data_IF_321474441930
#
_entry.id   IF_321474441930
#
_cell.length_a   1.000
_cell.length_b   1.000
_cell.length_c   1.000
_cell.angle_alpha   90.00
_cell.angle_beta   90.00
_cell.angle_gamma   90.00
#
_symmetry.space_group_name_H-M   'P 1'
#
loop_
_entity.id
_entity.type
_entity.pdbx_description
1 polymer ?
#
# COMPACT_ATOMS: atom_id res chain seq x y z
N UNK A 1 -70.28 11.63 46.62
CA UNK A 1 -69.26 12.24 45.73
C UNK A 1 -68.17 11.54 45.54
N UNK A 2 -67.84 10.92 44.99
CA UNK A 2 -65.83 10.24 45.04
C UNK A 2 -65.48 11.25 43.92
N UNK A 3 -64.13 11.55 44.60
CA UNK A 3 -63.11 12.20 43.70
C UNK A 3 -62.32 11.04 43.49
N UNK A 4 -61.75 10.83 42.25
CA UNK A 4 -60.76 9.72 41.92
C UNK A 4 -59.59 10.53 41.29
N UNK A 5 -58.16 10.63 42.23
CA UNK A 5 -57.32 10.93 42.15
C UNK A 5 -56.20 10.24 41.01
N UNK A 6 -55.69 10.71 39.78
CA UNK A 6 -55.38 9.81 39.04
C UNK A 6 -54.02 10.33 38.99
N UNK A 7 -52.81 9.56 39.96
CA UNK A 7 -51.31 9.58 39.62
C UNK A 7 -50.50 9.64 38.68
N UNK A 8 -49.98 10.24 38.10
CA UNK A 8 -49.12 10.08 36.86
C UNK A 8 -47.59 10.12 37.27
N UNK A 9 -47.48 8.64 36.85
CA UNK A 9 -46.30 8.32 37.05
C UNK A 9 -45.42 8.43 35.98
N UNK A 10 -44.12 9.42 36.40
CA UNK A 10 -43.48 9.77 35.49
C UNK A 10 -42.24 8.79 35.54
N UNK A 11 -41.92 7.60 34.25
CA UNK A 11 -41.09 7.30 33.57
C UNK A 11 -39.67 7.95 33.26
N UNK A 12 -38.36 7.96 34.17
CA UNK A 12 -36.83 8.68 33.90
C UNK A 12 -36.68 7.35 33.17
N UNK A 13 -36.48 7.67 31.91
CA UNK A 13 -35.64 6.75 30.69
C UNK A 13 -33.85 7.22 31.39
N UNK A 14 -33.35 6.19 31.96
CA UNK A 14 -31.67 6.49 32.11
C UNK A 14 -31.17 5.83 30.68
N UNK A 15 -30.97 6.66 29.52
CA UNK A 15 -29.84 6.78 28.84
C UNK A 15 -28.92 6.16 28.83
N UNK A 16 -28.46 5.23 28.67
CA UNK A 16 -27.45 4.42 28.50
C UNK A 16 -26.50 5.18 27.67
N UNK A 17 -25.62 5.67 28.02
CA UNK A 17 -24.44 6.32 26.93
C UNK A 17 -23.48 4.82 26.84
N UNK A 18 -23.19 3.77 25.76
CA UNK A 18 -22.74 2.92 25.20
C UNK A 18 -21.34 3.53 24.65
N UNK A 19 -20.35 3.85 25.72
CA UNK A 19 -19.03 3.57 25.47
C UNK A 19 -18.70 2.56 24.06
N UNK A 20 -18.09 2.77 22.78
CA UNK A 20 -17.66 2.37 22.07
C UNK A 20 -16.31 2.04 22.19
N UNK A 21 -15.84 1.26 23.21
CA UNK A 21 -14.48 1.00 23.12
C UNK A 21 -14.00 0.36 21.68
N UNK A 22 -13.23 0.89 20.80
CA UNK A 22 -12.43 0.58 19.87
C UNK A 22 -11.57 0.04 20.59
N UNK A 23 -11.54 -1.16 20.65
CA UNK A 23 -10.68 -2.34 20.92
C UNK A 23 -9.72 -2.19 19.67
N UNK A 24 -8.76 -2.03 20.66
CA UNK A 24 -7.26 -2.27 19.13
C UNK A 24 -6.91 -3.65 19.12
N UNK A 25 -7.12 -3.97 18.08
CA UNK A 25 -7.15 -5.58 17.32
C UNK A 25 -5.43 -6.00 18.01
N UNK A 26 -5.59 -6.88 18.78
CA UNK A 26 -4.27 -7.39 18.79
C UNK A 26 -3.67 -8.37 17.65
N UNK A 27 -2.13 -8.18 17.14
CA UNK A 27 -1.83 -9.35 16.17
C UNK A 27 -2.38 -10.21 16.29
N UNK A 28 -2.81 -11.35 15.28
CA UNK A 28 -3.63 -12.36 15.66
C UNK A 28 -2.13 -13.02 14.86
N UNK A 29 -1.66 -13.99 15.32
CA UNK A 29 -0.49 -15.12 15.34
C UNK A 29 -1.26 -16.32 13.85
N UNK A 30 -0.15 -15.97 12.80
CA UNK A 30 -0.67 -15.75 11.45
C UNK A 30 -0.37 -17.89 11.54
N UNK A 31 -1.11 -18.50 10.99
CA UNK A 31 -1.33 -20.14 10.54
C UNK A 31 -0.26 -20.13 9.51
N UNK A 32 0.33 -21.68 9.29
CA UNK A 32 1.34 -21.93 8.48
C UNK A 32 0.30 -22.41 7.27
N UNK A 33 0.36 -21.57 6.14
CA UNK A 33 -0.37 -21.50 4.72
C UNK A 33 -0.14 -20.21 4.27
N UNK A 34 -1.10 -20.41 3.21
CA UNK A 34 -1.70 -18.97 2.66
C UNK A 34 -1.82 -17.59 3.31
N UNK A 35 -0.78 -16.92 3.56
CA UNK A 35 -1.38 -15.89 4.49
C UNK A 35 -2.03 -14.47 3.81
N UNK A 36 -2.71 -13.96 4.30
CA UNK A 36 -3.60 -13.33 4.10
C UNK A 36 -4.27 -11.56 5.32
N UNK A 37 -4.45 -10.51 5.02
CA UNK A 37 -5.07 -9.96 5.54
C UNK A 37 -5.85 -9.02 4.45
N UNK A 38 -7.06 -8.57 4.74
CA UNK A 38 -8.41 -7.82 4.34
C UNK A 38 -8.21 -6.61 5.14
N UNK A 39 -8.66 -5.76 4.68
CA UNK A 39 -9.13 -4.68 5.16
C UNK A 39 -10.42 -3.69 4.14
N UNK A 40 -11.47 -3.35 4.79
CA UNK A 40 -12.53 -2.70 3.39
C UNK A 40 -11.62 -0.94 3.39
N UNK A 41 -11.65 -0.72 1.77
CA UNK A 41 -10.35 0.45 2.02
C UNK A 41 -11.31 1.38 0.76
N UNK A 42 -11.46 2.45 0.59
CA UNK A 42 -12.75 2.54 -0.75
C UNK A 42 -11.63 3.32 -1.86
N UNK A 43 -12.29 3.22 -3.14
CA UNK A 43 -11.06 4.07 -4.11
C UNK A 43 -11.02 5.35 -3.73
N UNK A 44 -9.77 6.34 -4.18
CA UNK A 44 -9.48 7.45 -4.02
C UNK A 44 -8.64 8.03 -2.73
N UNK A 45 -8.45 6.94 -1.79
CA UNK A 45 -7.70 6.52 -0.87
C UNK A 45 -5.97 6.54 -1.36
N UNK A 46 -5.67 7.86 0.11
CA UNK A 46 -4.28 7.53 0.07
C UNK A 46 -3.66 5.89 0.99
N UNK A 47 -2.77 5.16 0.49
CA UNK A 47 -1.53 4.41 1.01
C UNK A 47 -0.16 4.21 1.08
N UNK A 48 -0.16 4.36 2.34
CA UNK A 48 1.34 4.07 2.83
C UNK A 48 1.97 2.96 2.92
N UNK A 49 2.84 2.82 2.18
CA UNK A 49 3.65 1.59 2.36
C UNK A 49 4.72 1.86 3.19
N UNK A 50 5.14 1.01 3.98
CA UNK A 50 6.80 1.03 4.79
C UNK A 50 6.85 -0.52 5.03
N UNK A 51 7.84 -0.88 3.98
CA UNK A 51 8.17 -1.93 3.26
C UNK A 51 9.48 -2.41 4.24
N UNK A 52 9.28 -3.95 4.57
CA UNK A 52 10.85 -4.74 4.97
C UNK A 52 11.82 -4.67 3.52
N UNK A 53 12.80 -4.93 3.74
CA UNK A 53 14.03 -5.57 2.28
C UNK A 53 13.20 -7.01 1.33
N UNK A 54 13.03 -6.65 0.60
CA UNK A 54 12.09 -7.88 -0.09
C UNK A 54 11.48 -7.77 -1.48
N UNK A 55 10.60 -8.93 -1.75
CA UNK A 55 10.04 -8.74 -3.21
C UNK A 55 8.57 -8.40 -3.34
N UNK A 56 8.13 -7.69 -3.98
CA UNK A 56 6.68 -7.11 -3.42
C UNK A 56 6.47 -6.75 -4.80
N UNK A 57 4.72 -7.77 -5.35
CA UNK A 57 3.74 -7.01 -6.23
C UNK A 57 2.70 -6.08 -5.52
N UNK A 58 2.51 -4.81 -6.34
CA UNK A 58 1.55 -3.80 -5.61
C UNK A 58 0.89 -3.77 -6.90
N UNK A 59 -0.54 -4.45 -7.09
CA UNK A 59 -1.24 -4.46 -8.41
C UNK A 59 -2.67 -3.95 -7.72
N UNK A 60 -3.36 -3.51 -8.89
CA UNK A 60 -5.28 -3.21 -8.98
C UNK A 60 -5.59 -4.34 -8.23
N UNK A 61 -6.34 -4.84 -7.22
CA UNK A 61 -7.51 -4.77 -6.97
C UNK A 61 -8.95 -5.19 -6.57
N UNK A 62 -9.53 -5.28 -5.77
CA UNK A 62 -11.22 -4.83 -5.96
C UNK A 62 -11.28 -3.46 -5.68
N UNK A 63 -12.16 -2.70 -6.00
CA UNK A 63 -12.22 -1.08 -5.59
C UNK A 63 -13.21 -0.65 -4.15
N UNK A 64 -13.08 -2.06 -3.39
CA UNK A 64 -14.16 -1.92 -1.94
C UNK A 64 -12.78 -2.03 -0.56
N UNK A 65 -11.71 -2.77 -0.54
CA UNK A 65 -10.61 -3.45 -0.13
C UNK A 65 -9.19 -2.97 -0.53
N UNK A 66 -8.46 -3.31 0.65
CA UNK A 66 -6.86 -3.68 0.41
C UNK A 66 -6.59 -4.98 1.16
N UNK A 67 -6.26 -5.65 0.38
CA UNK A 67 -6.12 -7.27 0.57
C UNK A 67 -3.96 -7.83 0.70
N UNK A 68 -3.78 -8.10 1.63
CA UNK A 68 -2.23 -8.04 1.56
C UNK A 68 -1.98 -9.77 1.96
N UNK A 69 -1.28 -9.86 0.74
CA UNK A 69 -1.06 -11.83 1.10
C UNK A 69 0.48 -11.75 0.85
N UNK A 70 1.36 -13.02 1.39
CA UNK A 70 2.23 -13.34 1.45
C UNK A 70 2.59 -15.16 1.43
N UNK A 71 3.54 -15.22 0.97
CA UNK A 71 3.80 -16.77 0.65
C UNK A 71 5.06 -17.11 1.06
N UNK A 72 5.13 -18.20 1.44
CA UNK A 72 6.77 -18.59 1.82
C UNK A 72 7.36 -18.81 0.31
N UNK A 73 8.46 -18.18 0.02
CA UNK A 73 9.41 -19.24 -1.68
C UNK A 73 10.30 -19.70 -1.10
N UNK A 74 10.90 -20.99 -1.66
CA UNK A 74 11.96 -21.83 -1.70
C UNK A 74 12.20 -22.10 -0.13
N UNK A 75 13.18 -22.17 0.44
CA UNK A 75 13.60 -22.42 1.54
C UNK A 75 13.44 -21.47 2.67
N UNK A 76 12.45 -20.95 2.80
CA UNK A 76 11.87 -19.81 3.87
C UNK A 76 12.12 -20.96 5.52
N UNK A 77 12.49 -20.28 6.02
CA UNK A 77 12.43 -20.98 7.52
C UNK A 77 11.35 -20.54 8.40
N UNK A 78 10.80 -21.32 9.18
CA UNK A 78 9.61 -21.51 9.73
C UNK A 78 10.09 -20.66 10.91
N UNK A 79 11.19 -20.29 10.98
CA UNK A 79 11.24 -19.49 12.47
C UNK A 79 11.61 -18.16 12.18
N UNK A 80 11.79 -17.96 10.70
CA UNK A 80 11.62 -16.35 10.08
C UNK A 80 9.87 -16.33 9.82
N UNK A 81 9.26 -16.99 9.63
CA UNK A 81 7.67 -16.42 9.27
C UNK A 81 7.23 -16.38 10.77
N UNK A 82 7.59 -16.68 11.77
CA UNK A 82 7.04 -16.41 13.18
C UNK A 82 7.75 -14.77 13.61
N UNK A 83 8.54 -14.54 12.88
CA UNK A 83 9.16 -13.00 13.41
C UNK A 83 8.90 -12.09 12.53
N UNK A 84 7.85 -12.94 11.32
CA UNK A 84 7.52 -11.46 10.04
C UNK A 84 6.48 -11.07 10.78
N UNK A 85 6.27 -9.74 10.64
CA UNK A 85 5.24 -8.68 11.50
C UNK A 85 4.52 -7.99 10.04
N UNK A 86 3.33 -8.32 9.68
CA UNK A 86 2.94 -7.68 9.03
C UNK A 86 1.46 -6.85 9.14
N UNK A 87 1.46 -5.75 8.79
CA UNK A 87 0.04 -5.04 9.71
C UNK A 87 -0.55 -3.86 8.72
N UNK A 88 -1.88 -3.91 8.68
CA UNK A 88 -2.33 -2.95 7.90
C UNK A 88 -3.43 -2.68 8.48
N UNK A 89 -3.60 -0.64 8.93
CA UNK A 89 -4.55 -0.64 9.36
C UNK A 89 -5.06 0.58 8.87
N UNK A 90 -6.46 0.92 8.63
CA UNK A 90 -7.18 1.81 7.73
C UNK A 90 -7.93 3.06 9.16
N UNK A 91 -7.90 4.04 8.36
CA UNK A 91 -8.27 5.13 9.33
C UNK A 91 -9.30 5.93 8.25
N UNK A 92 -10.17 5.85 8.09
CA UNK A 92 -10.81 6.15 7.16
C UNK A 92 -10.77 6.99 5.36
N UNK A 93 -10.23 7.59 4.55
CA UNK A 93 -9.25 7.60 3.16
C UNK A 93 -8.17 7.32 3.26
N UNK A 94 -7.30 7.32 4.73
CA UNK A 94 -5.74 6.24 4.51
C UNK A 94 -5.58 5.21 5.33
N UNK A 95 -4.60 4.40 4.58
CA UNK A 95 -4.04 3.24 4.67
C UNK A 95 -3.02 3.21 4.98
N UNK A 96 -2.34 2.20 5.97
CA UNK A 96 -0.94 2.34 6.41
C UNK A 96 -0.85 0.92 6.40
N UNK A 97 0.06 0.35 5.54
CA UNK A 97 0.73 -1.00 5.79
C UNK A 97 2.33 -1.23 5.65
N UNK A 98 2.79 -1.87 6.98
CA UNK A 98 3.59 -1.95 7.43
C UNK A 98 4.49 -3.45 7.45
N UNK A 99 5.19 -3.49 6.66
CA UNK A 99 6.33 -4.68 6.80
C UNK A 99 7.63 -5.16 7.94
N UNK A 100 7.76 -5.96 8.47
CA UNK A 100 8.46 -6.15 9.54
C UNK A 100 9.70 -7.66 9.72
N UNK A 101 10.68 -7.43 9.64
CA UNK A 101 11.49 -9.18 10.05
C UNK A 101 11.99 -9.02 9.20
N UNK A 102 12.60 -10.56 8.88
CA UNK A 102 12.91 -11.65 7.76
C UNK A 102 12.10 -11.63 6.58
N UNK A 103 12.15 -10.96 5.52
CA UNK A 103 11.50 -10.92 4.33
C UNK A 103 12.56 -11.74 2.82
N UNK A 104 13.50 -12.82 3.52
CA UNK A 104 14.54 -13.24 2.54
C UNK A 104 13.67 -14.61 2.66
N UNK A 105 13.26 -14.81 0.89
CA UNK A 105 12.48 -16.01 0.26
C UNK A 105 11.15 -15.96 0.58
N UNK A 106 10.38 -14.69 1.01
CA UNK A 106 9.20 -14.47 1.22
C UNK A 106 8.52 -13.26 -0.26
N UNK A 107 7.35 -13.76 -0.59
CA UNK A 107 6.96 -13.10 -1.86
C UNK A 107 5.62 -12.72 -1.08
N UNK A 108 5.46 -10.93 -1.71
CA UNK A 108 4.09 -10.21 -0.84
C UNK A 108 3.24 -9.44 -1.79
N UNK A 109 2.17 -10.06 -2.06
CA UNK A 109 1.04 -9.07 -3.18
C UNK A 109 0.17 -8.35 -2.24
N UNK A 110 0.58 -7.02 -2.77
CA UNK A 110 -0.45 -5.78 -2.12
C UNK A 110 -1.45 -5.05 -3.26
N UNK A 111 -2.82 -6.17 -3.09
CA UNK A 111 -3.74 -5.61 -4.00
C UNK A 111 -4.85 -4.19 -3.55
N UNK A 112 -4.81 -3.21 -3.92
CA UNK A 112 -5.47 -2.29 -4.02
C UNK A 112 -6.18 -1.09 -4.75
N UNK A 113 -7.51 -0.79 -4.18
CA UNK A 113 -7.87 0.03 -5.25
C UNK A 113 -7.21 0.33 -6.49
N UNK A 114 -7.72 0.53 -7.70
CA UNK A 114 -6.57 0.96 -8.97
C UNK A 114 -6.86 2.36 -8.41
N UNK A 115 -8.05 3.31 -8.53
CA UNK A 115 -7.44 4.68 -8.10
C UNK A 115 -7.19 4.81 -6.41
N UNK A 116 -5.81 4.74 -6.20
CA UNK A 116 -5.14 5.12 -4.91
C UNK A 116 -3.90 5.83 -5.08
N UNK A 117 -3.80 6.54 -3.90
CA UNK A 117 -2.50 7.52 -3.93
C UNK A 117 -1.37 6.82 -3.14
N UNK A 118 -0.49 6.32 -4.10
CA UNK A 118 0.47 5.61 -3.42
C UNK A 118 1.82 6.12 -2.46
N UNK A 119 2.14 6.42 -1.72
CA UNK A 119 3.61 6.89 -0.78
C UNK A 119 4.43 5.49 -0.15
N UNK A 120 4.92 4.91 -1.41
CA UNK A 120 5.91 3.73 -0.99
C UNK A 120 7.80 4.12 -0.41
N UNK A 121 7.96 3.55 0.53
CA UNK A 121 9.32 3.52 1.39
C UNK A 121 9.97 2.42 1.56
N UNK A 122 11.21 1.92 0.91
CA UNK A 122 11.78 0.52 0.86
C UNK A 122 13.14 1.05 1.36
N UNK A 123 13.70 -0.13 1.93
CA UNK A 123 15.27 -0.29 2.14
C UNK A 123 15.93 -0.47 0.79
N UNK A 124 15.73 -2.18 0.32
CA UNK A 124 16.05 -2.75 -0.73
C UNK A 124 15.14 -3.46 -1.03
N UNK A 125 14.94 -4.37 -2.36
CA UNK A 125 14.73 -5.26 -3.05
C UNK A 125 13.70 -4.92 -4.09
N UNK A 126 12.81 -5.95 -4.36
CA UNK A 126 12.63 -5.54 -5.80
C UNK A 126 11.03 -5.23 -5.93
N UNK A 127 10.03 -4.01 -6.68
CA UNK A 127 8.26 -3.59 -6.16
C UNK A 127 8.03 -3.87 -7.57
N UNK A 128 7.46 -4.24 -8.13
CA UNK A 128 6.69 -4.36 -9.28
C UNK A 128 5.23 -3.80 -8.89
N UNK A 129 5.17 -2.50 -9.62
CA UNK A 129 3.56 -1.79 -9.17
C UNK A 129 2.67 -1.86 -11.09
N UNK A 130 1.72 -2.14 -10.73
CA UNK A 130 0.90 -2.50 -12.27
C UNK A 130 -0.58 -2.29 -11.82
N UNK A 131 -1.08 -1.53 -12.60
CA UNK A 131 -2.86 -1.51 -12.73
C UNK A 131 -3.39 0.15 -11.51
N UNK A 132 -1.93 0.41 -10.97
CA UNK A 132 -2.41 1.69 -9.71
C UNK A 132 -2.49 3.17 -10.63
N UNK A 133 -3.53 3.38 -10.71
CA UNK A 133 -3.73 4.90 -11.07
C UNK A 133 -3.50 5.44 -9.93
N UNK A 134 -3.13 6.90 -9.73
CA UNK A 134 -3.03 8.22 -8.40
C UNK A 134 -1.82 8.47 -8.56
N UNK A 135 -2.01 9.30 -7.61
CA UNK A 135 -0.35 9.93 -7.61
C UNK A 135 0.42 8.65 -6.22
N UNK A 136 1.99 8.95 -7.00
CA UNK A 136 2.76 8.19 -6.55
C UNK A 136 4.12 8.38 -5.96
N UNK A 137 4.45 8.42 -5.05
CA UNK A 137 5.60 8.73 -4.29
C UNK A 137 6.44 7.97 -3.47
N UNK A 138 7.63 7.35 -4.46
CA UNK A 138 8.32 5.75 -4.17
C UNK A 138 9.53 6.52 -3.66
N UNK A 139 10.06 5.71 -2.86
CA UNK A 139 11.51 6.40 -2.10
C UNK A 139 12.46 4.94 -1.87
N UNK A 140 12.99 4.38 -2.37
CA UNK A 140 14.01 3.22 -2.63
C UNK A 140 15.68 3.60 -2.17
N UNK A 141 16.20 2.54 -1.01
CA UNK A 141 17.52 3.02 -1.06
C UNK A 141 18.17 2.12 -2.02
N UNK A 142 18.29 0.46 -2.77
CA UNK A 142 18.45 -0.17 -3.52
C UNK A 142 17.37 -1.48 -3.74
N UNK A 143 17.85 -1.85 -5.48
CA UNK A 143 17.22 -2.51 -6.15
C UNK A 143 16.64 -2.30 -7.07
N UNK A 144 15.35 -3.08 -7.33
CA UNK A 144 14.41 -2.78 -8.80
C UNK A 144 13.20 -2.15 -8.37
N UNK A 145 12.69 -1.75 -9.25
CA UNK A 145 11.61 -0.59 -9.03
C UNK A 145 11.04 -0.76 -10.48
N UNK A 146 9.97 -1.81 -10.85
CA UNK A 146 9.27 -1.42 -11.59
C UNK A 146 7.69 -1.06 -12.41
N UNK A 147 7.22 0.30 -12.54
CA UNK A 147 6.38 0.79 -12.06
C UNK A 147 5.48 0.58 -13.95
N UNK A 148 4.21 -0.21 -14.13
CA UNK A 148 3.41 -0.16 -14.73
C UNK A 148 2.36 1.10 -15.09
N UNK A 149 2.80 2.32 -16.54
CA UNK A 149 2.25 3.86 -16.57
C UNK A 149 1.83 3.50 -17.94
N UNK A 150 0.19 4.46 -17.77
CA UNK A 150 -0.26 4.81 -18.92
C UNK A 150 -0.08 6.46 -19.25
N UNK A 151 0.64 6.38 -19.99
CA UNK A 151 1.55 8.14 -20.34
C UNK A 151 0.14 9.01 -20.08
N UNK A 152 -1.26 8.87 -20.94
CA UNK A 152 -2.10 9.76 -20.93
C UNK A 152 -2.48 10.07 -19.40
N UNK A 153 -2.58 9.52 -18.70
CA UNK A 153 -3.30 9.45 -17.17
C UNK A 153 -1.93 10.64 -16.32
N UNK A 154 -0.90 10.54 -17.29
CA UNK A 154 0.44 11.16 -16.15
C UNK A 154 0.69 12.72 -16.62
N UNK A 155 0.12 13.85 -15.98
CA UNK A 155 0.10 15.03 -16.01
C UNK A 155 1.80 15.35 -15.76
N UNK A 156 2.53 14.49 -14.86
CA UNK A 156 4.22 14.56 -14.72
C UNK A 156 4.49 13.43 -13.43
N UNK A 157 6.26 12.83 -14.48
CA UNK A 157 6.66 12.30 -14.28
C UNK A 157 7.79 12.61 -13.83
N UNK A 158 8.76 12.33 -12.15
CA UNK A 158 10.13 12.52 -11.97
C UNK A 158 10.80 11.23 -11.57
N UNK A 159 11.58 10.89 -12.19
CA UNK A 159 12.05 9.79 -11.70
C UNK A 159 13.73 9.77 -11.45
N UNK A 160 14.58 9.37 -10.76
CA UNK A 160 15.53 9.26 -10.65
C UNK A 160 16.52 8.36 -10.08
N UNK A 161 18.04 7.92 -10.53
CA UNK A 161 18.27 7.19 -10.14
C UNK A 161 20.33 7.47 -9.78
N UNK A 162 20.61 7.58 -8.44
CA UNK A 162 22.25 7.88 -8.27
C UNK A 162 22.96 6.66 -8.72
N UNK A 163 22.60 5.89 -8.68
CA UNK A 163 23.92 4.55 -9.38
C UNK A 163 22.84 3.67 -10.32
N UNK A 164 22.91 3.47 -11.33
CA UNK A 164 22.66 2.25 -11.97
C UNK A 164 21.82 2.88 -13.30
N UNK A 165 20.56 2.09 -13.63
CA UNK A 165 19.71 2.85 -15.06
C UNK A 165 17.97 3.10 -14.96
N UNK A 166 18.17 4.23 -15.78
CA UNK A 166 16.24 4.42 -15.75
C UNK A 166 16.12 4.02 -16.67
N UNK A 167 15.53 3.51 -17.03
CA UNK A 167 14.63 2.92 -18.25
C UNK A 167 12.80 3.49 -18.37
N UNK A 168 12.63 4.04 -19.01
CA UNK A 168 11.07 4.57 -19.54
C UNK A 168 10.79 4.48 -20.61
N UNK A 169 10.44 3.22 -20.99
CA UNK A 169 10.02 3.36 -22.33
C UNK A 169 8.55 3.22 -22.78
N UNK A 170 7.85 3.31 -22.20
CA UNK A 170 6.52 3.97 -21.74
C UNK A 170 6.61 5.85 -21.77
N UNK A 171 7.56 6.33 -21.68
CA UNK A 171 7.64 7.56 -22.05
C UNK A 171 8.66 7.83 -23.30
N UNK A 172 9.49 7.04 -23.96
CA UNK A 172 10.01 7.31 -25.04
C UNK A 172 11.45 6.84 -24.49
N UNK A 173 12.13 7.00 -23.42
CA UNK A 173 13.00 7.44 -22.79
C UNK A 173 13.58 6.82 -22.18
N UNK A 174 15.12 5.74 -22.83
CA UNK A 174 16.24 5.43 -21.53
C UNK A 174 17.74 6.07 -21.75
N UNK A 175 17.83 6.09 -20.20
CA UNK A 175 19.23 6.44 -20.08
C UNK A 175 19.89 5.36 -18.27
N UNK A 176 21.29 5.12 -19.26
CA UNK A 176 22.14 4.34 -18.39
C UNK A 176 23.17 4.93 -17.87
N UNK A 177 23.77 4.89 -16.38
CA UNK A 177 25.05 5.39 -16.16
C UNK A 177 24.72 6.12 -14.24
N UNK A 178 25.47 7.17 -14.16
CA UNK A 178 25.25 7.64 -12.65
C UNK A 178 24.57 9.05 -12.76
N UNK A 179 23.88 9.55 -11.68
CA UNK A 179 22.84 10.33 -11.47
C UNK A 179 22.15 10.08 -12.42
N UNK A 180 21.20 9.69 -12.88
CA UNK A 180 20.19 9.70 -14.18
C UNK A 180 18.97 10.22 -13.81
N UNK A 181 18.51 11.21 -14.19
CA UNK A 181 16.56 12.10 -13.84
C UNK A 181 16.28 12.12 -15.49
N UNK A 182 14.62 11.87 -15.24
CA UNK A 182 13.70 12.12 -16.09
C UNK A 182 12.85 13.21 -15.26
N UNK A 183 12.22 13.98 -15.75
CA UNK A 183 11.49 14.95 -15.76
C UNK A 183 10.85 15.10 -17.22
N UNK A 184 9.42 14.84 -17.01
CA UNK A 184 8.35 14.73 -17.96
C UNK A 184 7.53 15.15 -17.51
N UNK A 185 6.51 15.81 -18.82
CA UNK A 185 5.47 16.70 -18.41
C UNK A 185 4.38 16.11 -19.40
N UNK A 186 2.90 15.46 -19.31
CA UNK A 186 1.54 14.95 -19.86
C UNK A 186 0.55 16.10 -19.24
N UNK A 187 -0.55 15.49 -20.49
CA UNK A 187 -1.26 16.19 -20.29
C UNK A 187 -2.44 15.78 -19.09
N UNK A 188 -2.20 14.68 -18.33
CA UNK A 188 -3.15 13.73 -17.44
C UNK A 188 -3.21 14.31 -16.19
N UNK A 189 -3.71 13.61 -15.37
CA UNK A 189 -4.15 14.18 -13.89
C UNK A 189 -3.08 13.18 -12.92
N UNK A 190 -2.26 12.94 -12.99
CA UNK A 190 -0.93 12.09 -11.96
C UNK A 190 0.17 12.00 -11.87
N UNK A 191 0.53 12.45 -10.63
CA UNK A 191 2.18 12.75 -10.57
C UNK A 191 2.60 11.52 -10.19
N UNK A 192 3.52 11.23 -10.74
CA UNK A 192 4.84 9.95 -10.31
C UNK A 192 5.96 11.07 -10.10
N UNK A 193 6.67 10.57 -8.69
CA UNK A 193 7.85 10.74 -7.91
C UNK A 193 8.48 9.70 -7.50
N UNK A 194 9.56 8.98 -8.51
CA UNK A 194 10.25 7.86 -8.00
C UNK A 194 11.85 7.85 -7.88
N UNK A 195 12.23 7.57 -6.31
CA UNK A 195 13.44 8.22 -6.51
C UNK A 195 14.39 6.56 -5.80
N UNK A 196 15.40 6.04 -6.96
CA UNK A 196 16.17 5.26 -6.21
C UNK A 196 17.79 5.90 -5.92
N UNK A 197 18.52 5.11 -5.08
CA UNK A 197 20.05 5.06 -4.32
C UNK A 197 20.35 4.40 -5.49
N UNK A 198 20.69 3.03 -5.76
CA UNK A 198 21.09 2.07 -6.58
C UNK A 198 20.37 1.16 -7.30
N UNK A 199 20.72 0.79 -8.67
CA UNK A 199 19.60 0.14 -8.98
C UNK A 199 18.99 0.13 -10.23
N UNK A 200 17.64 -0.61 -10.38
CA UNK A 200 17.10 0.05 -11.54
C UNK A 200 16.10 0.65 -11.49
N UNK A 201 15.14 1.58 -11.93
CA UNK A 201 13.81 2.19 -12.65
C UNK A 201 13.40 1.80 -14.15
N UNK A 202 12.48 1.16 -13.84
CA UNK A 202 11.60 0.60 -15.29
C UNK A 202 10.61 1.08 -15.19
N UNK A 203 9.69 2.32 -16.10
CA UNK A 203 8.45 2.40 -16.18
C UNK A 203 8.20 2.04 -17.65
N UNK A 204 7.31 0.74 -17.61
CA UNK A 204 6.64 0.45 -18.64
C UNK A 204 5.21 0.56 -18.75
N UNK A 205 4.64 0.48 -19.86
CA UNK A 205 3.51 0.60 -20.16
C UNK A 205 2.50 -0.27 -19.93
N UNK A 206 1.33 0.29 -19.09
CA UNK A 206 0.64 -1.06 -18.11
C UNK A 206 -0.33 -1.30 -19.41
N UNK A 207 -0.77 -2.57 -18.89
CA UNK A 207 -2.06 -3.25 -19.96
C UNK A 207 -2.84 -2.39 -20.06
#
# INVERSE_FOLDING_TARGET
>A
MQFVLIGSLGVLALGSLALVQTAGQAPVPAPVGDYSIERPFAEGGRVRLQLASGDYTVRAGASDRIVVRWDAAGDARVEDLKKLEVDVHVAGSMATIVTDGPTKHMEFTIELPSRSDVHLRMRAGEVDMTGIEGHKNIRMTAGELTIGVRAESLGSAHASVTFGDLNADALGISKSGIKRSLDWIGGGTYALDARLGAGEITLSEAP
#
